data_IF_039630875604
#
_entry.id   IF_039630875604
#
_cell.length_a   1.000
_cell.length_b   1.000
_cell.length_c   1.000
_cell.angle_alpha   90.00
_cell.angle_beta   90.00
_cell.angle_gamma   90.00
#
_symmetry.space_group_name_H-M   'P 1'
#
loop_
_entity.id
_entity.type
_entity.pdbx_description
1 polymer ?
#
# COMPACT_ATOMS: atom_id res chain seq x y z
N UNK A 1 32.60 -9.85 -14.24
CA UNK A 1 31.18 -10.09 -15.18
C UNK A 1 30.11 -8.84 -14.18
N UNK A 2 30.07 -7.86 -15.03
CA UNK A 2 29.44 -6.90 -15.38
C UNK A 2 28.11 -6.58 -16.31
N UNK A 3 27.16 -7.47 -15.86
CA UNK A 3 26.04 -7.31 -16.84
C UNK A 3 25.13 -8.18 -16.26
N UNK A 4 24.38 -7.52 -14.83
CA UNK A 4 22.72 -8.03 -14.23
C UNK A 4 22.44 -6.80 -14.40
N UNK A 5 21.46 -6.45 -15.23
CA UNK A 5 20.42 -5.82 -16.01
C UNK A 5 20.18 -4.71 -14.48
N UNK A 6 20.61 -3.48 -14.56
CA UNK A 6 19.99 -1.95 -13.89
C UNK A 6 18.53 -2.01 -14.33
N UNK A 7 17.81 -3.25 -13.98
CA UNK A 7 16.58 -3.15 -13.38
C UNK A 7 16.21 -2.18 -12.81
N UNK A 8 15.88 -0.93 -13.32
CA UNK A 8 15.15 0.05 -11.79
C UNK A 8 13.86 -0.41 -11.91
N UNK A 9 13.89 -1.26 -10.34
CA UNK A 9 12.43 -1.63 -10.15
C UNK A 9 11.41 -0.53 -10.61
N UNK A 10 10.09 -1.05 -11.29
CA UNK A 10 9.31 -0.09 -11.53
C UNK A 10 8.84 0.31 -10.18
N UNK A 11 8.14 1.88 -10.00
CA UNK A 11 7.11 2.16 -8.86
C UNK A 11 6.10 0.85 -8.85
N UNK A 12 5.14 0.39 -10.30
CA UNK A 12 4.11 -0.02 -10.46
C UNK A 12 3.89 -1.85 -10.01
N UNK A 13 5.36 -1.53 -9.75
CA UNK A 13 5.42 -3.56 -9.16
C UNK A 13 4.97 -3.42 -7.38
N UNK A 14 5.31 -2.45 -7.11
CA UNK A 14 4.79 -2.21 -5.65
C UNK A 14 3.01 -2.63 -5.28
N UNK A 15 1.92 -2.25 -6.53
CA UNK A 15 0.64 -2.72 -7.03
C UNK A 15 0.81 -3.49 -6.74
N UNK A 16 1.45 -4.91 -7.68
CA UNK A 16 1.01 -5.87 -7.76
C UNK A 16 1.37 -6.70 -6.57
N UNK A 17 2.14 -6.27 -5.40
CA UNK A 17 2.65 -6.38 -4.27
C UNK A 17 1.19 -6.14 -3.21
N UNK A 18 0.63 -5.02 -3.67
CA UNK A 18 -0.31 -4.53 -2.86
C UNK A 18 -1.88 -5.39 -3.11
N UNK A 19 -1.94 -5.64 -4.83
CA UNK A 19 -2.66 -6.64 -4.98
C UNK A 19 -3.21 -8.01 -3.88
N UNK A 20 -2.37 -8.45 -3.21
CA UNK A 20 -2.46 -9.50 -2.07
C UNK A 20 -2.55 -9.00 -0.85
N UNK A 21 -3.09 -9.71 0.10
CA UNK A 21 -3.73 -9.58 1.70
C UNK A 21 -2.24 -9.91 2.40
N UNK A 22 -2.28 -8.89 3.02
CA UNK A 22 -1.41 -8.87 4.44
C UNK A 22 0.39 -9.15 3.55
N UNK A 23 0.02 -8.26 2.55
CA UNK A 23 2.13 -7.99 2.22
C UNK A 23 2.75 -7.10 2.87
N UNK A 24 2.93 -6.70 3.90
CA UNK A 24 3.54 -5.78 4.99
C UNK A 24 4.47 -6.20 5.21
N UNK A 25 5.15 -7.06 5.49
CA UNK A 25 6.73 -7.53 5.19
C UNK A 25 6.94 -7.04 3.69
N UNK A 26 6.70 -7.76 3.06
CA UNK A 26 7.13 -7.64 1.60
C UNK A 26 6.94 -6.54 0.73
N UNK A 27 5.98 -5.87 1.03
CA UNK A 27 6.23 -4.53 0.23
C UNK A 27 7.15 -2.67 1.09
N UNK A 28 6.87 -3.50 2.46
CA UNK A 28 8.47 -2.42 3.39
C UNK A 28 9.83 -3.06 2.33
N UNK A 29 9.29 -4.50 2.25
CA UNK A 29 11.49 -4.94 1.74
C UNK A 29 11.19 -4.33 0.85
N UNK A 30 10.49 -4.23 -0.33
CA UNK A 30 10.45 -3.90 -1.71
C UNK A 30 10.66 -2.28 -2.05
N UNK A 31 10.01 -1.60 -1.19
CA UNK A 31 10.07 -0.53 -1.35
C UNK A 31 11.55 0.01 -0.36
N UNK A 32 12.52 -0.29 0.44
CA UNK A 32 13.94 -0.51 0.94
C UNK A 32 14.91 -0.86 0.07
N UNK A 33 14.52 -1.92 -0.86
CA UNK A 33 15.30 -2.09 -1.82
C UNK A 33 15.33 -0.86 -3.23
N UNK A 34 14.34 -0.30 -3.49
CA UNK A 34 13.81 0.80 -5.05
C UNK A 34 14.85 1.83 -3.85
N UNK A 35 14.28 2.22 -2.58
CA UNK A 35 15.38 3.21 -2.62
C UNK A 35 16.55 3.45 -2.06
N UNK A 36 17.53 1.94 -1.72
CA UNK A 36 18.54 2.15 -1.57
C UNK A 36 19.38 1.94 -2.73
N UNK A 37 18.60 1.42 -4.01
CA UNK A 37 19.37 1.30 -5.51
C UNK A 37 18.82 2.92 -6.57
N UNK A 38 18.43 3.92 -5.13
CA UNK A 38 18.71 5.34 -5.97
C UNK A 38 17.03 5.44 -7.10
N UNK A 39 16.39 4.61 -6.37
CA UNK A 39 14.81 5.35 -6.99
C UNK A 39 14.47 6.55 -6.57
N UNK A 40 13.82 6.77 -6.70
CA UNK A 40 13.13 8.57 -7.15
C UNK A 40 11.60 8.66 -5.75
N UNK A 41 11.72 9.27 -4.89
CA UNK A 41 10.25 9.05 -3.97
C UNK A 41 9.14 9.17 -4.57
N UNK A 42 9.39 10.49 -5.30
CA UNK A 42 7.77 11.00 -5.89
C UNK A 42 7.34 9.95 -7.33
N UNK A 43 7.88 8.84 -7.92
CA UNK A 43 7.07 7.74 -8.31
C UNK A 43 6.48 6.93 -7.29
N UNK A 44 7.00 6.48 -6.16
CA UNK A 44 6.64 5.73 -4.85
C UNK A 44 5.03 6.19 -4.26
N UNK A 45 5.11 7.60 -4.47
CA UNK A 45 4.21 8.46 -3.88
C UNK A 45 2.97 8.27 -4.92
N UNK A 46 3.18 8.66 -5.86
CA UNK A 46 2.24 8.51 -7.13
C UNK A 46 1.53 6.83 -6.70
N UNK A 47 2.70 5.47 -6.79
CA UNK A 47 1.91 4.49 -7.03
C UNK A 47 1.18 4.17 -5.84
N UNK A 48 1.66 4.47 -4.19
CA UNK A 48 0.99 4.61 -2.88
C UNK A 48 -0.70 5.17 -3.21
N UNK A 49 -0.90 6.42 -3.50
CA UNK A 49 -1.99 7.18 -4.07
C UNK A 49 -2.63 6.33 -4.69
N UNK A 50 -2.36 5.81 -5.81
CA UNK A 50 -2.53 5.01 -6.94
C UNK A 50 -3.56 3.40 -5.78
N UNK A 51 -2.76 2.82 -5.33
CA UNK A 51 -2.82 1.86 -4.59
C UNK A 51 -4.13 2.31 -3.80
N UNK A 52 -4.42 3.43 -3.14
CA UNK A 52 -5.28 4.09 -1.99
C UNK A 52 -6.53 4.05 -2.62
N UNK A 53 -6.68 5.15 -3.88
CA UNK A 53 -7.73 5.05 -4.53
C UNK A 53 -7.88 3.85 -5.57
N UNK A 54 -7.40 2.69 -5.58
CA UNK A 54 -8.47 1.65 -5.77
C UNK A 54 -9.16 0.84 -4.93
N UNK A 55 -9.04 0.97 -3.62
CA UNK A 55 -9.40 0.21 -2.24
C UNK A 55 -10.82 1.48 -2.12
N UNK A 56 -11.56 0.29 -1.43
CA UNK A 56 -12.59 0.80 -0.58
C UNK A 56 -12.00 1.72 0.42
N UNK A 57 -11.41 2.64 0.66
CA UNK A 57 -10.37 2.72 1.75
C UNK A 57 -11.36 3.69 2.76
N UNK A 58 -11.16 3.40 3.85
CA UNK A 58 -11.76 4.60 4.92
C UNK A 58 -11.15 5.98 5.21
N UNK A 59 -11.56 6.55 5.86
CA UNK A 59 -10.73 8.31 5.78
C UNK A 59 -9.32 8.40 6.64
N UNK A 60 -8.97 7.02 7.42
CA UNK A 60 -7.96 7.42 7.85
C UNK A 60 -7.09 6.86 7.47
N UNK A 61 -7.30 5.59 5.97
CA UNK A 61 -6.26 6.01 4.81
C UNK A 61 -6.00 6.66 4.06
N UNK A 62 -6.67 8.12 3.83
CA UNK A 62 -6.50 9.63 3.21
C UNK A 62 -5.82 10.14 4.14
N UNK A 63 -6.16 10.26 5.36
CA UNK A 63 -5.00 10.94 6.40
C UNK A 63 -3.93 10.41 6.49
N UNK A 64 -3.59 9.03 6.60
CA UNK A 64 -2.11 8.40 6.54
C UNK A 64 -1.80 8.41 5.32
N UNK A 65 -2.15 8.83 4.50
CA UNK A 65 -1.36 8.96 3.15
C UNK A 65 -0.92 10.44 3.38
N UNK A 66 -1.79 11.26 3.39
CA UNK A 66 -1.66 12.97 2.93
C UNK A 66 -0.72 13.43 3.91
N UNK A 67 -0.84 12.88 5.16
CA UNK A 67 0.41 13.19 6.43
C UNK A 67 1.61 13.02 6.24
N UNK A 68 1.63 11.35 5.42
CA UNK A 68 3.38 11.02 4.95
C UNK A 68 3.64 12.48 3.92
N UNK A 69 3.26 12.23 3.02
CA UNK A 69 3.58 13.45 2.00
C UNK A 69 3.59 14.61 2.30
N UNK A 70 2.50 15.28 3.09
CA UNK A 70 3.12 16.99 4.14
C UNK A 70 4.24 16.30 4.87
N UNK A 71 4.49 15.09 5.45
CA UNK A 71 5.82 15.72 6.33
C UNK A 71 6.72 15.32 5.89
N UNK A 72 6.72 14.28 4.82
CA UNK A 72 7.77 14.36 3.80
C UNK A 72 8.46 15.16 3.32
N UNK A 73 7.40 16.61 2.48
CA UNK A 73 7.97 17.52 1.62
C UNK A 73 8.67 18.17 2.32
N UNK A 74 7.66 18.20 3.91
CA UNK A 74 8.88 19.23 5.21
C UNK A 74 9.99 18.65 5.30
N UNK A 75 10.33 17.75 5.32
CA UNK A 75 11.50 16.61 5.68
C UNK A 75 13.12 16.66 4.81
N UNK A 76 12.40 16.92 3.28
CA UNK A 76 12.87 16.66 2.14
C UNK A 76 13.66 18.12 2.06
N UNK A 77 12.79 19.44 2.73
CA UNK A 77 13.35 20.97 2.54
C UNK A 77 14.49 21.03 3.64
N UNK A 78 14.65 20.12 4.66
CA UNK A 78 15.81 19.94 5.72
C UNK A 78 17.09 19.05 5.04
N UNK A 79 18.07 19.58 5.98
CA UNK A 79 19.46 18.94 5.80
C UNK A 79 20.14 17.74 6.79
N UNK A 80 20.78 17.10 6.16
CA UNK A 80 20.94 16.30 7.45
C UNK A 80 20.41 14.58 7.99
N UNK A 81 21.71 13.90 8.21
CA UNK A 81 21.18 12.57 8.36
C UNK A 81 20.06 12.07 9.24
N UNK A 82 19.50 12.79 9.62
CA UNK A 82 17.97 13.10 10.62
C UNK A 82 16.87 12.88 9.62
N UNK A 83 16.90 14.24 9.30
CA UNK A 83 15.89 14.33 7.60
C UNK A 83 16.19 13.57 6.91
N UNK A 84 17.29 12.75 6.16
CA UNK A 84 17.16 11.74 5.50
C UNK A 84 16.30 10.50 6.12
N UNK A 85 16.85 10.38 7.43
CA UNK A 85 15.93 9.60 7.89
C UNK A 85 14.40 9.24 7.83
N UNK A 86 13.69 10.58 8.70
CA UNK A 86 12.87 11.19 8.50
C UNK A 86 11.78 10.71 7.48
N UNK A 87 12.67 10.79 5.93
CA UNK A 87 11.75 11.31 4.73
C UNK A 87 11.89 9.30 4.34
N UNK A 88 12.73 8.63 4.55
CA UNK A 88 12.51 7.11 4.38
C UNK A 88 11.62 6.64 5.26
N UNK A 89 11.67 6.83 6.98
CA UNK A 89 10.83 6.43 7.99
C UNK A 89 9.15 7.02 7.09
N UNK A 90 8.96 7.94 6.65
CA UNK A 90 7.44 8.44 6.43
C UNK A 90 7.36 7.78 5.01
N UNK A 91 8.19 7.35 4.04
CA UNK A 91 7.87 6.49 3.00
C UNK A 91 7.35 4.77 3.30
N UNK A 92 7.91 4.61 4.51
CA UNK A 92 8.17 2.85 4.91
C UNK A 92 7.32 2.95 5.65
N UNK A 93 6.77 4.06 7.00
CA UNK A 93 5.35 4.23 7.18
C UNK A 93 4.25 4.10 6.87
N UNK A 94 4.24 4.62 5.69
CA UNK A 94 3.01 4.85 4.99
C UNK A 94 2.58 3.65 3.86
N UNK A 95 3.66 3.15 3.35
CA UNK A 95 3.98 1.48 2.92
C UNK A 95 3.19 0.37 3.58
N UNK A 96 3.87 0.34 4.82
CA UNK A 96 3.23 -0.81 5.73
C UNK A 96 1.92 -0.32 5.85
N UNK A 97 1.42 0.93 6.63
CA UNK A 97 0.15 1.42 6.42
C UNK A 97 -1.17 0.66 5.47
N UNK A 98 -0.51 1.17 4.32
CA UNK A 98 -1.03 0.61 3.07
C UNK A 98 -1.07 -0.41 2.67
N UNK A 99 -0.69 -1.74 2.82
CA UNK A 99 -0.21 -2.90 3.08
C UNK A 99 -0.79 -3.75 3.88
N UNK A 100 -0.98 -3.13 5.03
CA UNK A 100 -2.06 -3.63 6.11
C UNK A 100 -3.14 -3.45 5.61
N UNK A 101 -3.92 -2.73 5.50
CA UNK A 101 -5.18 -2.38 4.61
C UNK A 101 -5.57 -2.65 2.95
N UNK A 102 -4.33 -3.30 2.40
CA UNK A 102 -4.92 -3.61 1.19
C UNK A 102 -4.54 -5.03 0.57
N UNK A 103 -5.40 -5.53 -0.49
CA UNK A 103 -6.49 -4.73 -0.76
C UNK A 103 -7.60 -5.31 0.27
N UNK A 104 -8.20 -3.91 0.32
CA UNK A 104 -9.66 -4.32 1.22
C UNK A 104 -10.63 -5.36 0.47
N UNK A 105 -11.03 -5.89 1.25
CA UNK A 105 -12.19 -7.18 1.00
C UNK A 105 -13.69 -6.22 0.38
N UNK A 106 -13.15 -6.29 -1.11
CA UNK A 106 -14.78 -6.12 -1.14
C UNK A 106 -15.45 -6.39 -0.99
N UNK A 107 -16.48 -6.03 -0.10
CA UNK A 107 -17.39 -6.63 0.72
C UNK A 107 -19.04 -7.42 -0.33
N UNK A 108 -18.70 -6.57 -0.93
CA UNK A 108 -19.62 -6.85 -2.41
C UNK A 108 -20.08 -8.52 -1.81
N UNK A 109 -19.12 -9.57 -2.34
CA UNK A 109 -18.96 -10.84 -2.81
C UNK A 109 -20.02 -11.52 -1.57
N UNK A 110 -19.27 -11.08 0.18
CA UNK A 110 -19.98 -11.94 1.06
C UNK A 110 -21.30 -11.36 1.13
N UNK A 111 -21.78 -10.04 0.66
CA UNK A 111 -23.50 -9.61 1.28
C UNK A 111 -24.06 -10.06 -0.08
N UNK A 112 -23.64 -10.10 -0.98
CA UNK A 112 -24.56 -10.13 -2.34
C UNK A 112 -24.27 -12.18 -2.54
N UNK A 113 -23.51 -12.89 -1.63
CA UNK A 113 -23.61 -14.45 -1.51
C UNK A 113 -24.43 -14.94 -0.43
N UNK A 114 -24.72 -13.95 0.53
CA UNK A 114 -25.65 -14.20 1.82
C UNK A 114 -27.77 -13.66 0.97
N UNK A 115 -27.17 -12.68 -0.07
CA UNK A 115 -28.77 -12.12 -0.61
C UNK A 115 -28.79 -13.50 -1.93
N UNK A 116 -28.06 -13.91 -2.46
CA UNK A 116 -28.03 -14.71 -3.70
C UNK A 116 -28.71 -16.07 -2.78
N UNK A 117 -27.66 -16.63 -1.74
CA UNK A 117 -28.34 -18.13 -1.10
C UNK A 117 -30.12 -17.73 -0.20
N UNK A 118 -30.21 -16.62 0.02
CA UNK A 118 -31.54 -15.83 0.74
C UNK A 118 -32.48 -15.94 -0.25
N UNK A 119 -32.11 -15.48 -1.58
CA UNK A 119 -33.13 -15.57 -2.80
C UNK A 119 -33.10 -16.92 -3.47
N UNK A 120 -32.56 -18.15 -3.09
CA UNK A 120 -32.73 -18.90 -3.63
C UNK A 120 -33.69 -19.86 -2.29
N UNK A 121 -33.64 -19.41 -1.39
CA UNK A 121 -34.54 -20.15 -0.14
C UNK A 121 -33.31 -20.56 1.15
N UNK A 122 -32.14 -20.49 1.03
CA UNK A 122 -31.16 -21.27 1.69
C UNK A 122 -31.66 -21.14 2.94
N UNK A 123 -31.60 -21.68 3.93
CA UNK A 123 -32.00 -21.07 5.96
C UNK A 123 -30.28 -20.80 6.21
N UNK A 124 -30.48 -19.82 6.45
CA UNK A 124 -29.46 -18.83 8.00
C UNK A 124 -29.04 -20.15 8.56
N UNK A 125 -30.13 -20.29 9.47
CA UNK A 125 -29.97 -21.23 10.72
C UNK A 125 -30.37 -22.48 10.06
N UNK A 126 -29.98 -23.94 10.80
CA UNK A 126 -30.99 -24.50 10.83
C UNK A 126 -30.88 -24.74 12.62
N UNK A 127 -32.29 -25.30 13.28
CA UNK A 127 -32.56 -25.06 14.56
C UNK A 127 -32.21 -27.10 14.87
N UNK A 128 -31.31 -27.08 15.51
CA UNK A 128 -30.29 -28.07 16.02
C UNK A 128 -31.82 -29.39 16.48
#
# INVERSE_FOLDING_TARGET
MRALLDFVEQPTELLEILDKQQQVALAAAWVMGYLRSGGKPEPLFNVLGHALLREDAEFHSFQMYEAAVAEYDRWASESGAFAEKACETLIFAVTRYLAAHAPTSRETPHTAKIAWRLHRGEKLFEEE
#
